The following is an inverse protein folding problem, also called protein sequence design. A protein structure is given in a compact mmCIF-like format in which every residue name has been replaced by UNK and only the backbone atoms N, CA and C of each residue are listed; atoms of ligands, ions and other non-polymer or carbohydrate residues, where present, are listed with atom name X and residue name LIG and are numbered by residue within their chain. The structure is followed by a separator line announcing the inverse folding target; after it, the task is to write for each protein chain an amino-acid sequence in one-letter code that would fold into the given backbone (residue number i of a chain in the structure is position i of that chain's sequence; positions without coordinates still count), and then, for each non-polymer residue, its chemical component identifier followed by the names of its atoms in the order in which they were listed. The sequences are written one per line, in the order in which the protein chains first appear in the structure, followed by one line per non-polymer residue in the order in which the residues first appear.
data_IF_445230473287
#
_entry.id   IF_445230473287
#
_cell.length_a   1.000
_cell.length_b   1.000
_cell.length_c   1.000
_cell.angle_alpha   90.00
_cell.angle_beta   90.00
_cell.angle_gamma   90.00
#
_symmetry.space_group_name_H-M   'P 1'
#
loop_
_entity.id
_entity.type
_entity.pdbx_description
1 polymer ?
#
# COMPACT_ATOMS: atom_id res chain seq x y z
N UNK A 1 -18.74 9.40 -20.55
CA UNK A 1 -16.85 9.40 -19.82
C UNK A 1 -16.03 9.63 -20.70
N UNK A 2 -16.13 8.66 -21.32
CA UNK A 2 -15.45 8.06 -22.83
C UNK A 2 -14.99 9.30 -23.44
N UNK A 3 -16.00 10.09 -24.01
CA UNK A 3 -15.75 11.29 -25.01
C UNK A 3 -15.31 12.48 -24.26
N UNK A 4 -15.22 12.89 -22.75
CA UNK A 4 -14.63 13.53 -22.15
C UNK A 4 -13.07 13.39 -21.89
N UNK A 5 -13.15 12.28 -21.54
CA UNK A 5 -11.36 11.14 -21.56
C UNK A 5 -10.52 11.72 -22.90
N UNK A 6 -11.02 11.49 -24.28
CA UNK A 6 -10.22 11.72 -25.09
C UNK A 6 -9.40 13.15 -25.33
N UNK A 7 -10.35 14.32 -24.85
CA UNK A 7 -9.73 15.44 -24.91
C UNK A 7 -8.98 15.78 -23.35
N UNK A 8 -9.46 15.15 -22.56
CA UNK A 8 -8.81 15.39 -20.24
C UNK A 8 -8.28 14.90 -19.91
N UNK A 9 -8.17 13.73 -19.81
CA UNK A 9 -8.19 12.08 -18.86
C UNK A 9 -7.95 12.45 -17.63
N UNK A 10 -6.77 13.49 -17.13
CA UNK A 10 -6.70 14.04 -16.06
C UNK A 10 -7.58 14.50 -15.30
N UNK A 11 -8.29 15.26 -15.90
CA UNK A 11 -9.08 16.34 -15.53
C UNK A 11 -10.44 15.24 -15.09
N UNK A 12 -10.53 14.49 -16.08
CA UNK A 12 -11.78 13.46 -15.61
C UNK A 12 -11.17 12.51 -14.47
N UNK A 13 -9.95 11.69 -14.59
CA UNK A 13 -9.71 10.83 -13.46
C UNK A 13 -9.93 11.97 -12.31
N UNK A 14 -9.39 13.11 -11.93
CA UNK A 14 -9.63 13.65 -10.79
C UNK A 14 -11.13 14.05 -10.55
N UNK A 15 -11.78 14.63 -11.74
CA UNK A 15 -13.27 14.38 -11.29
C UNK A 15 -14.09 13.10 -10.60
N UNK A 16 -13.97 12.31 -10.95
CA UNK A 16 -14.35 10.99 -10.63
C UNK A 16 -13.72 10.08 -9.47
N UNK A 17 -12.66 11.02 -9.20
CA UNK A 17 -11.88 10.64 -7.64
C UNK A 17 -12.83 11.50 -6.59
N UNK A 18 -13.23 12.64 -7.01
CA UNK A 18 -14.01 13.99 -5.84
C UNK A 18 -15.21 12.93 -6.03
N UNK A 19 -16.24 12.38 -7.05
CA UNK A 19 -17.05 12.03 -7.29
C UNK A 19 -16.80 10.88 -6.35
N UNK A 20 -16.35 10.15 -6.37
CA UNK A 20 -15.72 8.49 -5.70
C UNK A 20 -16.02 8.89 -3.82
N UNK A 21 -14.93 9.75 -3.52
CA UNK A 21 -14.92 10.36 -2.20
C UNK A 21 -16.26 11.00 -1.95
N UNK A 22 -16.42 11.93 -2.34
CA UNK A 22 -17.78 12.66 -1.85
C UNK A 22 -19.28 11.64 -1.50
N UNK A 23 -19.17 10.59 -2.10
CA UNK A 23 -20.03 9.18 -2.28
C UNK A 23 -19.74 8.68 -0.76
N UNK A 24 -18.13 7.94 -0.70
CA UNK A 24 -17.95 7.15 0.25
C UNK A 24 -18.53 8.30 1.92
N UNK A 25 -17.61 9.14 1.78
CA UNK A 25 -17.85 10.32 2.75
C UNK A 25 -19.35 10.50 2.94
N UNK A 26 -20.30 10.19 1.81
CA UNK A 26 -21.74 10.49 2.01
C UNK A 26 -22.38 9.29 2.90
N UNK A 27 -21.76 8.19 2.98
CA UNK A 27 -22.40 6.85 3.13
C UNK A 27 -21.45 6.92 4.51
N UNK A 28 -20.17 7.00 5.41
CA UNK A 28 -19.73 7.13 6.29
C UNK A 28 -20.70 7.89 6.99
N UNK A 29 -21.19 9.49 6.42
CA UNK A 29 -22.29 10.57 6.99
C UNK A 29 -24.07 9.42 7.48
N UNK A 30 -24.07 8.79 6.21
CA UNK A 30 -25.50 8.14 6.26
C UNK A 30 -25.56 7.30 7.59
N UNK A 31 -24.10 6.13 8.12
CA UNK A 31 -24.17 5.29 8.60
C UNK A 31 -24.77 5.89 9.91
N UNK A 32 -24.06 6.83 10.20
CA UNK A 32 -24.72 8.13 11.50
C UNK A 32 -26.27 7.68 12.21
N UNK A 33 -26.82 7.04 11.34
CA UNK A 33 -28.47 6.99 11.73
C UNK A 33 -28.43 5.84 12.69
N UNK A 34 -27.13 4.83 12.60
CA UNK A 34 -27.12 3.59 14.08
C UNK A 34 -25.79 4.20 14.81
N UNK A 35 -26.52 3.94 16.40
CA UNK A 35 -25.19 3.99 17.15
C UNK A 35 -24.22 3.21 16.66
N UNK A 36 -22.98 3.68 17.15
CA UNK A 36 -21.52 2.96 16.99
C UNK A 36 -21.53 1.62 17.63
N UNK A 37 -20.81 0.72 17.26
CA UNK A 37 -20.75 -1.04 18.40
C UNK A 37 -19.79 -0.75 19.11
N UNK A 38 -18.69 -0.11 19.32
CA UNK A 38 -17.72 0.31 20.10
C UNK A 38 -17.33 1.62 20.25
N UNK A 39 -17.18 2.27 21.34
CA UNK A 39 -16.79 3.62 21.65
C UNK A 39 -15.79 4.28 22.03
N UNK A 40 -14.64 3.72 21.44
CA UNK A 40 -13.19 3.78 21.69
C UNK A 40 -12.77 5.25 21.14
N UNK A 41 -13.18 5.79 20.01
CA UNK A 41 -12.62 6.67 19.03
C UNK A 41 -13.65 8.13 19.59
N UNK A 42 -14.64 7.72 20.35
CA UNK A 42 -15.42 9.03 21.60
C UNK A 42 -14.96 9.21 22.64
N UNK A 43 -13.88 8.34 23.30
CA UNK A 43 -13.42 8.07 24.36
C UNK A 43 -11.60 9.29 24.16
N UNK A 44 -11.40 8.78 22.88
CA UNK A 44 -10.00 9.35 22.84
C UNK A 44 -10.04 10.81 22.31
N UNK A 45 -11.11 11.27 21.62
CA UNK A 45 -11.45 12.11 20.98
C UNK A 45 -12.15 13.48 22.44
N UNK A 46 -12.44 12.63 23.11
CA UNK A 46 -13.48 13.56 24.32
C UNK A 46 -14.64 13.89 23.23
N UNK A 47 -15.18 13.08 22.55
CA UNK A 47 -16.53 13.58 21.72
C UNK A 47 -17.82 12.95 21.93
N UNK A 48 -19.08 13.37 22.01
CA UNK A 48 -20.07 12.65 22.52
C UNK A 48 -20.41 11.60 20.81
N UNK A 49 -20.33 10.49 21.16
CA UNK A 49 -21.39 9.71 19.87
C UNK A 49 -22.24 10.18 19.41
N UNK A 50 -23.54 10.92 19.49
CA UNK A 50 -24.47 11.41 18.41
C UNK A 50 -23.97 12.74 17.67
N UNK A 51 -22.81 13.43 17.48
CA UNK A 51 -22.20 14.16 17.11
C UNK A 51 -21.84 13.44 15.38
N UNK A 52 -23.08 14.48 14.24
CA UNK A 52 -22.18 14.11 13.13
C UNK A 52 -20.94 14.71 12.22
N UNK A 53 -19.74 13.49 12.59
CA UNK A 53 -18.49 13.85 12.84
C UNK A 53 -18.09 13.10 11.54
N UNK A 54 -17.30 13.70 10.41
CA UNK A 54 -16.50 12.47 9.59
C UNK A 54 -15.33 12.31 10.27
N UNK A 55 -14.27 12.78 11.35
CA UNK A 55 -13.25 12.99 11.65
C UNK A 55 -13.67 11.49 12.73
N UNK A 56 -14.50 11.85 13.41
CA UNK A 56 -15.16 10.47 14.53
C UNK A 56 -15.29 9.44 13.41
N UNK A 57 -16.23 9.07 12.96
CA UNK A 57 -16.28 8.18 11.94
C UNK A 57 -15.44 7.02 10.95
N UNK A 58 -14.39 7.99 10.50
CA UNK A 58 -13.30 7.75 9.79
C UNK A 58 -11.98 7.10 10.54
N UNK A 59 -12.29 7.43 11.82
CA UNK A 59 -11.08 7.26 12.78
C UNK A 59 -11.27 5.90 13.68
N UNK A 60 -11.61 4.80 13.23
CA UNK A 60 -11.90 3.50 13.62
C UNK A 60 -11.12 2.31 13.64
N UNK A 61 -11.05 1.64 14.24
CA UNK A 61 -10.00 0.27 14.53
C UNK A 61 -8.58 0.79 14.23
N UNK A 62 -7.43 -0.26 13.40
CA UNK A 62 -6.62 0.29 13.30
C UNK A 62 -5.81 2.13 13.31
N UNK A 63 -6.69 2.36 12.49
CA UNK A 63 -6.67 3.95 12.84
C UNK A 63 -6.68 4.60 14.23
N UNK A 64 -7.10 4.53 15.06
CA UNK A 64 -6.61 4.83 16.73
C UNK A 64 -5.54 4.67 16.65
N UNK A 65 -4.42 3.43 16.60
CA UNK A 65 -3.10 3.50 16.22
C UNK A 65 -2.07 4.91 15.89
N UNK A 66 -2.67 4.95 14.56
CA UNK A 66 -1.80 5.58 13.63
C UNK A 66 -1.91 7.17 14.13
N UNK A 67 -3.18 7.47 14.84
CA UNK A 67 -3.81 8.66 15.23
C UNK A 67 -3.09 8.92 16.44
N UNK A 68 -3.08 8.50 17.89
CA UNK A 68 -2.25 8.28 18.78
C UNK A 68 -0.90 8.17 19.05
N UNK A 69 -0.21 7.79 17.85
CA UNK A 69 1.25 7.33 17.24
C UNK A 69 1.71 8.82 16.83
N UNK A 70 0.55 9.78 16.34
CA UNK A 70 1.17 10.74 15.87
C UNK A 70 1.20 11.92 16.77
N UNK A 71 -0.10 11.90 17.46
CA UNK A 71 0.25 12.44 18.69
C UNK A 71 1.16 12.39 19.64
N UNK A 72 1.40 11.53 20.05
CA UNK A 72 2.40 11.04 21.24
C UNK A 72 3.46 9.90 21.16
N UNK A 73 3.75 9.35 19.55
CA UNK A 73 4.75 8.78 19.86
C UNK A 73 4.52 7.04 20.23
N UNK A 74 4.83 6.27 19.77
CA UNK A 74 5.00 5.27 20.49
C UNK A 74 5.05 5.11 22.19
N UNK A 75 3.86 4.12 23.24
CA UNK A 75 4.27 4.24 24.10
C UNK A 75 4.12 2.88 24.71
N UNK A 76 3.25 2.17 24.02
CA UNK A 76 3.07 0.64 24.07
C UNK A 76 3.73 -0.65 23.14
N UNK A 77 3.89 -1.20 23.47
CA UNK A 77 4.68 -2.51 22.31
C UNK A 77 4.21 -3.06 21.33
N UNK A 78 2.49 -3.09 21.43
CA UNK A 78 2.00 -3.57 20.52
C UNK A 78 1.49 -2.34 19.47
N UNK A 79 1.75 -1.29 19.32
CA UNK A 79 1.75 0.23 18.94
C UNK A 79 3.33 0.09 17.55
N UNK A 80 4.20 -1.17 17.94
CA UNK A 80 5.31 -0.82 16.76
C UNK A 80 4.45 -1.58 15.61
N UNK A 81 3.37 -2.91 15.59
CA UNK A 81 2.40 -3.15 14.70
C UNK A 81 2.29 -2.30 13.47
N UNK A 82 2.52 -1.20 13.33
CA UNK A 82 1.89 0.24 13.20
C UNK A 82 2.91 0.82 12.46
N UNK A 83 3.49 0.71 11.16
CA UNK A 83 4.49 1.69 10.62
C UNK A 83 4.63 2.99 11.08
N UNK A 84 5.89 4.04 11.17
CA UNK A 84 5.78 5.36 11.76
C UNK A 84 5.24 6.40 10.43
N UNK A 85 5.82 5.81 9.52
CA UNK A 85 5.38 6.65 8.70
C UNK A 85 4.28 7.65 7.91
N UNK A 86 3.06 7.28 8.54
CA UNK A 86 2.16 7.87 8.65
C UNK A 86 2.02 8.98 9.68
N UNK A 87 1.98 8.35 10.90
CA UNK A 87 2.73 9.09 12.72
C UNK A 87 3.11 10.34 11.97
N UNK A 88 4.66 10.28 11.73
CA UNK A 88 5.62 11.10 11.63
C UNK A 88 5.46 12.36 10.69
N UNK A 89 4.64 12.23 9.23
CA UNK A 89 4.05 13.43 8.47
C UNK A 89 3.01 14.13 9.18
N UNK A 90 2.44 13.41 9.67
CA UNK A 90 0.79 14.11 10.42
C UNK A 90 1.52 14.55 11.96
N UNK A 91 2.40 14.13 12.72
CA UNK A 91 3.30 14.77 13.78
C UNK A 91 3.56 16.22 12.93
N UNK A 92 4.27 16.25 12.09
CA UNK A 92 4.95 17.48 11.52
C UNK A 92 3.90 18.52 11.29
N UNK A 93 2.51 17.72 10.19
CA UNK A 93 2.13 18.76 9.74
C UNK A 93 1.11 19.41 10.52
N UNK A 94 0.93 18.46 12.04
CA UNK A 94 0.34 19.51 13.36
C UNK A 94 1.10 20.57 13.96
N UNK A 95 2.14 19.89 14.18
CA UNK A 95 3.07 20.80 14.74
C UNK A 95 3.46 22.20 14.14
N UNK A 96 3.59 21.65 13.04
CA UNK A 96 3.43 23.34 12.10
C UNK A 96 2.10 24.08 12.10
N UNK A 97 1.05 23.28 12.24
CA UNK A 97 -0.53 23.88 12.01
C UNK A 97 -0.70 24.77 13.21
N UNK A 98 -0.09 24.03 14.84
CA UNK A 98 -0.16 24.46 15.95
C UNK A 98 1.11 25.76 15.88
N UNK A 99 2.32 25.75 15.19
CA UNK A 99 3.00 26.88 15.49
C UNK A 99 2.00 28.11 14.43
N UNK A 100 1.38 28.21 13.58
CA UNK A 100 0.65 28.69 12.85
C UNK A 100 -0.64 29.47 13.41
N UNK A 101 -1.18 28.83 14.75
CA UNK A 101 -2.12 29.15 15.29
C UNK A 101 -3.37 28.53 14.73
N UNK A 102 -3.38 27.81 13.66
CA UNK A 102 -4.39 26.95 13.04
C UNK A 102 -5.38 25.95 14.47
N UNK A 103 -4.56 25.29 15.10
CA UNK A 103 -5.28 24.37 15.83
C UNK A 103 -4.68 24.69 17.45
N UNK A 104 -5.58 24.54 18.16
CA UNK A 104 -5.70 25.16 19.32
C UNK A 104 -6.09 24.03 20.54
N UNK A 105 -6.76 22.96 19.88
CA UNK A 105 -7.33 21.86 21.03
C UNK A 105 -6.37 20.19 20.88
N UNK A 106 -5.87 20.01 22.01
CA UNK A 106 -5.44 19.02 22.24
C UNK A 106 -6.46 17.53 22.69
N UNK A 107 -7.30 17.56 21.72
CA UNK A 107 -8.06 15.98 22.01
C UNK A 107 -7.39 15.05 20.60
N UNK A 108 -6.64 15.47 20.13
CA UNK A 108 -6.15 14.36 18.90
C UNK A 108 -7.24 14.37 17.65
N UNK A 109 -8.19 15.17 18.12
CA UNK A 109 -8.75 15.89 16.39
C UNK A 109 -8.08 16.49 15.32
N UNK A 110 -6.90 17.38 15.53
CA UNK A 110 -5.59 17.44 14.83
C UNK A 110 -4.94 16.64 14.10
N UNK A 111 -4.90 15.47 14.65
CA UNK A 111 -4.13 14.24 14.39
C UNK A 111 -4.71 13.25 13.23
N UNK A 112 -6.12 12.97 13.38
CA UNK A 112 -7.04 12.43 12.77
C UNK A 112 -7.67 13.00 11.84
N UNK A 113 -7.90 14.52 11.50
CA UNK A 113 -8.12 15.43 10.21
C UNK A 113 -7.42 15.26 9.42
N UNK A 114 -5.78 15.53 10.08
CA UNK A 114 -4.78 15.74 8.89
C UNK A 114 -4.23 14.44 8.42
N UNK A 115 -4.44 13.02 9.15
CA UNK A 115 -4.01 12.04 9.13
C UNK A 115 -5.08 11.66 7.53
N UNK A 116 -6.60 11.98 8.16
CA UNK A 116 -7.60 11.61 7.06
C UNK A 116 -6.80 12.69 5.31
N UNK A 117 -6.89 13.83 5.63
CA UNK A 117 -6.01 14.56 4.55
C UNK A 117 -5.01 13.95 3.93
N UNK A 118 -4.15 13.55 4.64
CA UNK A 118 -2.97 13.15 3.75
C UNK A 118 -3.60 11.68 3.46
N UNK A 119 -4.00 10.96 3.61
CA UNK A 119 -4.64 9.69 2.94
C UNK A 119 -5.67 9.82 1.47
N UNK A 120 -6.21 10.77 1.58
CA UNK A 120 -7.35 11.46 0.18
C UNK A 120 -5.94 11.92 -0.59
N UNK A 121 -5.20 13.08 0.11
CA UNK A 121 -3.88 13.57 -0.77
C UNK A 121 -2.98 12.91 -1.52
N UNK A 122 -2.62 11.34 -0.72
CA UNK A 122 -1.94 10.24 -1.00
C UNK A 122 -2.48 9.46 -1.89
N UNK A 123 -4.17 9.35 -1.56
CA UNK A 123 -4.91 8.30 -2.55
C UNK A 123 -5.15 9.04 -4.19
N UNK A 124 -4.98 9.89 -4.28
CA UNK A 124 -5.07 10.83 -5.47
C UNK A 124 -3.66 11.23 -6.26
N UNK A 125 -2.82 10.71 -5.74
CA UNK A 125 -1.40 11.04 -6.23
C UNK A 125 -1.19 9.72 -6.38
N UNK A 126 -1.24 8.84 -5.83
CA UNK A 126 -1.52 7.73 -6.27
C UNK A 126 -2.25 7.14 -7.52
N UNK A 127 -3.17 7.32 -7.91
CA UNK A 127 -4.25 7.52 -8.87
C UNK A 127 -3.17 8.11 -9.92
N UNK A 128 -2.77 9.42 -9.81
CA UNK A 128 -2.38 9.66 -11.11
C UNK A 128 -0.97 9.32 -11.24
N UNK A 129 0.57 8.78 -10.00
CA UNK A 129 1.09 8.04 -10.35
C UNK A 129 1.23 6.72 -11.28
N UNK A 130 0.25 5.84 -10.73
CA UNK A 130 -0.07 4.86 -11.48
C UNK A 130 -0.82 5.11 -13.17
N UNK A 131 -1.30 6.32 -13.42
CA UNK A 131 -1.44 6.72 -14.71
C UNK A 131 0.13 7.34 -15.37
N UNK A 132 0.36 7.62 -14.84
CA UNK A 132 2.03 7.87 -15.30
C UNK A 132 2.80 6.90 -15.68
N UNK A 133 2.92 5.29 -14.20
CA UNK A 133 3.44 4.31 -14.41
C UNK A 133 3.01 3.81 -15.74
N UNK A 134 1.87 3.69 -15.86
CA UNK A 134 0.78 2.85 -16.91
C UNK A 134 1.05 3.49 -18.50
N UNK A 135 1.56 4.66 -18.60
CA UNK A 135 1.97 4.89 -19.53
C UNK A 135 3.76 4.83 -20.36
N UNK A 136 4.40 4.99 -18.91
CA UNK A 136 5.71 4.76 -18.97
C UNK A 136 5.98 3.54 -19.47
N UNK A 137 5.26 2.55 -18.56
CA UNK A 137 5.42 0.67 -19.24
C UNK A 137 4.71 0.65 -20.78
N UNK A 138 3.65 1.05 -21.09
CA UNK A 138 3.09 0.18 -21.99
C UNK A 138 2.84 1.10 -22.94
N UNK A 139 2.67 2.53 -23.13
CA UNK A 139 2.04 3.65 -24.25
C UNK A 139 0.79 3.06 -24.27
N UNK A 140 -0.04 3.19 -23.72
CA UNK A 140 -1.49 2.62 -23.73
C UNK A 140 -2.32 3.73 -22.52
N UNK A 141 -3.03 4.64 -23.59
CA UNK A 141 -3.18 5.73 -22.59
C UNK A 141 -5.02 5.17 -21.92
N UNK A 142 -5.58 4.35 -22.82
CA UNK A 142 -7.02 3.51 -22.44
C UNK A 142 -6.71 2.72 -21.30
N UNK A 143 -5.56 2.01 -21.03
CA UNK A 143 -4.96 1.32 -20.25
C UNK A 143 -4.95 1.90 -18.61
N UNK A 144 -3.49 2.90 -19.10
CA UNK A 144 -3.53 3.59 -17.65
C UNK A 144 -5.01 4.58 -17.41
N UNK A 145 -5.79 4.94 -18.13
CA UNK A 145 -6.51 5.74 -17.50
C UNK A 145 -7.91 4.96 -16.35
N UNK A 146 -8.16 3.68 -17.01
CA UNK A 146 -8.60 2.35 -16.88
C UNK A 146 -8.25 1.42 -15.47
N UNK A 147 -6.66 1.57 -15.66
CA UNK A 147 -6.35 0.73 -14.42
C UNK A 147 -6.12 2.03 -12.95
N UNK A 148 -5.97 2.60 -13.07
CA UNK A 148 -5.84 4.41 -12.49
C UNK A 148 -7.27 4.45 -11.64
N UNK A 149 -8.77 4.38 -12.97
CA UNK A 149 -10.04 4.75 -12.52
C UNK A 149 -10.06 3.04 -11.69
N UNK A 150 -9.66 2.39 -11.43
CA UNK A 150 -10.00 0.65 -11.01
C UNK A 150 -8.92 0.93 -9.61
N UNK A 151 -8.37 1.70 -9.43
CA UNK A 151 -7.04 1.92 -8.37
C UNK A 151 -8.48 3.07 -7.18
N UNK A 152 -9.21 3.90 -7.98
CA UNK A 152 -9.90 5.02 -7.61
C UNK A 152 -10.88 4.26 -6.81
N UNK A 153 -11.27 3.18 -7.47
CA UNK A 153 -12.55 2.26 -7.39
C UNK A 153 -12.36 0.94 -6.81
N UNK A 154 -11.24 0.98 -5.77
CA UNK A 154 -10.62 -0.18 -5.66
C UNK A 154 -11.39 -0.42 -4.07
N UNK A 155 -11.51 -2.53 -3.70
CA UNK A 155 -12.50 -2.41 -2.74
C UNK A 155 -11.40 -1.97 -1.55
N UNK A 156 -10.64 -1.63 -1.51
CA UNK A 156 -9.70 -1.03 -0.34
C UNK A 156 -10.92 0.44 0.31
N UNK A 157 -11.81 0.63 -0.32
CA UNK A 157 -12.96 1.31 -0.04
C UNK A 157 -12.29 2.70 0.93
N UNK A 158 -13.13 2.67 2.14
CA UNK A 158 -12.76 3.61 3.30
C UNK A 158 -11.47 3.51 3.83
N UNK A 159 -10.77 2.66 3.99
CA UNK A 159 -9.16 2.62 4.44
C UNK A 159 -8.15 3.35 3.35
N UNK A 160 -8.85 3.72 2.29
CA UNK A 160 -8.36 4.87 1.47
C UNK A 160 -8.40 6.16 1.62
N UNK A 161 -9.54 6.39 2.99
CA UNK A 161 -10.28 7.62 3.20
C UNK A 161 -9.84 7.68 4.57
N UNK A 162 -9.58 6.87 5.59
CA UNK A 162 -9.31 6.50 7.42
C UNK A 162 -7.67 6.84 7.69
N UNK A 163 -7.65 7.64 8.63
CA UNK A 163 -6.17 7.46 9.29
C UNK A 163 -5.17 6.22 8.78
N UNK A 164 -4.90 5.94 7.63
CA UNK A 164 -4.46 4.33 7.22
C UNK A 164 -3.53 5.07 6.36
N UNK A 165 -2.09 3.84 6.18
CA UNK A 165 -0.81 4.41 5.64
C UNK A 165 -1.06 3.80 4.53
N UNK A 166 -1.93 3.02 3.68
CA UNK A 166 -2.60 2.68 2.32
C UNK A 166 -2.15 3.12 1.40
N UNK A 167 -2.98 4.35 1.38
CA UNK A 167 -2.75 5.30 0.02
C UNK A 167 -1.09 5.46 -0.32
N UNK A 168 -0.60 6.31 1.08
CA UNK A 168 0.82 6.50 1.18
C UNK A 168 1.99 5.96 0.37
N UNK A 169 1.84 4.16 1.27
CA UNK A 169 2.30 3.00 0.65
C UNK A 169 1.80 2.64 -0.86
N UNK A 170 1.14 3.39 -1.31
CA UNK A 170 0.66 3.05 -2.75
C UNK A 170 1.17 3.94 -3.55
N UNK A 171 1.00 5.19 -3.51
CA UNK A 171 1.78 6.62 -4.05
C UNK A 171 3.28 6.10 -4.08
N UNK A 172 3.97 6.22 -3.38
CA UNK A 172 5.35 5.79 -2.54
C UNK A 172 5.69 4.52 -3.65
N UNK A 173 5.05 3.52 -3.44
CA UNK A 173 5.37 2.68 -4.33
C UNK A 173 5.42 2.35 -5.70
N UNK A 174 4.68 3.13 -6.62
CA UNK A 174 4.00 3.21 -7.85
C UNK A 174 4.75 4.21 -8.13
N UNK A 175 5.55 4.99 -7.24
CA UNK A 175 6.97 6.65 -7.83
C UNK A 175 7.85 5.81 -7.60
N UNK A 176 8.37 5.00 -6.87
CA UNK A 176 9.50 4.22 -6.97
C UNK A 176 9.67 3.70 -8.54
N UNK A 177 8.45 2.81 -8.71
CA UNK A 177 8.42 1.94 -9.86
C UNK A 177 8.53 2.41 -11.05
N UNK A 178 7.90 3.94 -10.93
CA UNK A 178 8.17 5.14 -11.96
C UNK A 178 9.56 5.80 -12.37
N UNK A 179 10.24 5.48 -11.18
CA UNK A 179 11.53 5.90 -11.25
C UNK A 179 12.44 4.68 -11.94
N UNK A 180 12.18 3.68 -11.94
CA UNK A 180 12.85 2.25 -12.51
C UNK A 180 12.49 2.40 -13.93
N UNK A 181 11.48 2.17 -13.96
CA UNK A 181 10.61 2.72 -15.19
C UNK A 181 11.23 3.65 -16.01
N UNK A 182 11.38 4.86 -15.59
CA UNK A 182 12.14 5.89 -16.11
C UNK A 182 13.74 5.79 -16.74
N UNK A 183 13.65 4.61 -16.48
CA UNK A 183 15.70 4.44 -16.86
C UNK A 183 16.04 2.96 -17.40
N UNK A 184 14.89 2.33 -17.87
CA UNK A 184 14.56 1.06 -18.44
C UNK A 184 15.75 0.84 -19.30
N UNK A 185 15.50 1.77 -20.15
CA UNK A 185 17.09 1.94 -21.73
C UNK A 185 18.49 2.23 -21.30
N UNK A 186 17.96 2.61 -20.07
CA UNK A 186 19.50 3.54 -19.42
C UNK A 186 20.46 2.18 -20.03
N UNK A 187 22.20 2.60 -20.15
CA UNK A 187 23.03 1.69 -19.84
C UNK A 187 23.20 0.83 -18.44
N UNK A 188 23.29 0.23 -18.11
CA UNK A 188 23.45 -0.47 -16.36
C UNK A 188 24.97 0.15 -16.05
N UNK A 189 24.74 0.25 -15.03
CA UNK A 189 25.80 1.19 -14.18
C UNK A 189 26.41 2.21 -14.60
N UNK A 190 25.82 3.18 -15.79
CA UNK A 190 25.95 4.89 -15.75
C UNK A 190 25.19 5.71 -14.66
N UNK A 191 25.46 6.78 -14.44
CA UNK A 191 25.00 7.94 -13.86
C UNK A 191 24.07 7.85 -12.96
N UNK A 192 23.14 8.00 -14.36
CA UNK A 192 21.91 8.28 -14.26
C UNK A 192 21.05 7.18 -13.86
N UNK A 193 21.01 5.78 -14.48
CA UNK A 193 20.93 4.56 -14.05
C UNK A 193 20.88 4.27 -12.60
N UNK A 194 22.13 4.55 -11.87
CA UNK A 194 22.70 4.26 -10.36
C UNK A 194 21.93 5.34 -9.87
N UNK A 195 22.10 6.26 -10.19
CA UNK A 195 21.59 7.35 -9.49
C UNK A 195 19.78 7.17 -9.07
N UNK A 196 19.14 6.55 -10.20
CA UNK A 196 17.51 6.18 -10.66
C UNK A 196 17.16 5.00 -9.19
N UNK A 197 18.49 3.98 -9.49
CA UNK A 197 17.91 3.18 -8.55
C UNK A 197 18.27 3.03 -6.89
N UNK A 198 19.34 4.44 -6.30
CA UNK A 198 19.08 4.39 -5.40
C UNK A 198 18.08 5.11 -5.42
N UNK A 199 17.50 6.26 -6.13
CA UNK A 199 16.22 7.39 -5.52
C UNK A 199 14.87 6.69 -5.23
N UNK A 200 15.03 5.38 -6.42
CA UNK A 200 13.94 4.03 -6.36
C UNK A 200 14.03 3.64 -5.19
N UNK A 201 14.94 2.89 -4.50
CA UNK A 201 15.32 2.11 -2.96
C UNK A 201 14.75 3.30 -1.93
N UNK A 202 14.91 4.51 -1.90
CA UNK A 202 15.02 5.61 -1.02
C UNK A 202 13.35 5.76 -0.93
N UNK A 203 13.14 6.13 -2.41
CA UNK A 203 11.54 6.36 -2.16
C UNK A 203 10.57 4.80 -1.79
N UNK A 204 11.23 3.43 -2.12
CA UNK A 204 10.48 2.22 -1.60
C UNK A 204 10.87 2.04 -0.27
N UNK A 205 11.91 2.57 0.30
CA UNK A 205 12.27 2.33 1.67
C UNK A 205 10.95 3.23 2.67
N UNK A 206 10.95 4.90 1.79
CA UNK A 206 9.57 5.33 2.45
C UNK A 206 7.99 4.62 2.35
N UNK A 207 8.22 4.06 1.36
CA UNK A 207 6.88 3.09 1.39
C UNK A 207 6.93 1.76 2.47
N UNK A 208 8.36 1.17 2.38
CA UNK A 208 8.26 0.43 3.43
C UNK A 208 8.06 0.79 4.98
N UNK A 209 8.37 2.07 5.48
CA UNK A 209 8.35 3.05 6.51
C UNK A 209 6.51 3.18 6.70
N UNK A 210 5.88 3.31 5.41
CA UNK A 210 4.29 3.44 5.65
C UNK A 210 3.53 2.00 5.95
N UNK A 211 4.28 0.67 4.99
CA UNK A 211 3.84 -0.57 5.46
C UNK A 211 5.02 -1.47 5.81
N UNK A 212 5.25 -2.49 6.38
CA UNK A 212 5.93 -3.69 6.29
C UNK A 212 5.93 -4.35 5.33
N UNK A 213 4.72 -4.69 4.12
CA UNK A 213 4.75 -5.14 2.98
C UNK A 213 5.56 -4.48 1.69
N UNK A 214 6.48 -3.36 1.90
CA UNK A 214 6.92 -2.62 1.00
C UNK A 214 8.20 -3.14 0.88
N UNK A 215 8.84 -4.32 1.76
CA UNK A 215 9.66 -4.59 2.16
C UNK A 215 10.26 -5.81 0.81
N UNK A 216 8.92 -6.08 -0.09
CA UNK A 216 8.69 -6.53 -1.05
C UNK A 216 9.31 -5.76 -2.28
N UNK A 217 8.65 -4.25 -2.76
CA UNK A 217 9.47 -3.67 -3.14
C UNK A 217 11.40 -3.91 -3.81
N UNK A 218 11.80 -4.65 -2.76
CA UNK A 218 13.22 -5.20 -2.64
C UNK A 218 13.59 -5.87 -3.72
N UNK A 219 12.80 -6.97 -4.39
CA UNK A 219 12.55 -7.72 -5.49
C UNK A 219 12.92 -7.42 -6.47
N UNK A 220 12.74 -6.36 -7.12
CA UNK A 220 13.07 -5.79 -8.13
C UNK A 220 14.49 -5.52 -8.46
N UNK A 221 15.40 -5.00 -7.38
CA UNK A 221 16.65 -5.02 -7.38
C UNK A 221 17.73 -6.22 -6.68
N UNK A 222 16.67 -7.06 -6.17
CA UNK A 222 17.45 -8.18 -6.44
C UNK A 222 17.34 -9.50 -7.02
N UNK A 223 16.21 -9.28 -8.52
CA UNK A 223 16.54 -9.69 -9.31
C UNK A 223 17.50 -9.12 -10.47
N UNK A 224 17.74 -7.94 -10.64
CA UNK A 224 18.20 -6.50 -11.08
C UNK A 224 19.83 -7.21 -10.77
N UNK A 225 20.75 -7.17 -9.48
CA UNK A 225 21.87 -8.19 -9.02
C UNK A 225 21.48 -9.17 -9.25
N UNK A 226 21.01 -10.88 -9.49
CA UNK A 226 20.94 -11.73 -10.15
C UNK A 226 21.01 -11.72 -11.44
N UNK A 227 20.96 -10.72 -12.16
CA UNK A 227 20.84 -10.87 -13.46
C UNK A 227 22.36 -10.21 -13.77
N UNK A 228 22.85 -9.26 -13.07
CA UNK A 228 24.18 -8.94 -13.31
C UNK A 228 25.21 -9.89 -12.60
N UNK A 229 25.13 -10.70 -11.85
CA UNK A 229 25.96 -11.94 -11.33
C UNK A 229 26.69 -12.07 -11.95
N UNK A 230 25.97 -13.08 -13.06
CA UNK A 230 26.61 -14.00 -13.74
C UNK A 230 27.81 -13.44 -14.60
N UNK A 231 27.81 -12.28 -15.43
CA UNK A 231 28.52 -11.59 -16.12
C UNK A 231 29.99 -11.17 -15.69
N UNK A 232 29.59 -10.76 -14.29
CA UNK A 232 30.67 -10.62 -13.18
C UNK A 232 31.47 -11.49 -12.74
N UNK A 233 30.82 -12.81 -12.17
CA UNK A 233 31.57 -14.32 -12.54
C UNK A 233 32.20 -14.44 -13.39
N UNK A 234 31.90 -14.65 -14.21
CA UNK A 234 32.68 -14.65 -15.74
C UNK A 234 34.13 -13.69 -15.87
N UNK A 235 33.95 -13.14 -15.43
CA UNK A 235 35.09 -11.46 -15.50
C UNK A 235 34.97 -10.81 -14.50
N UNK A 236 35.65 -11.01 -13.47
CA UNK A 236 35.39 -10.78 -12.70
C UNK A 236 36.57 -9.40 -12.39
N UNK A 237 37.09 -9.19 -13.38
CA UNK A 237 38.37 -7.59 -13.33
C UNK A 237 37.61 -7.32 -13.93
N UNK A 238 35.78 -7.50 -14.71
CA UNK A 238 35.40 -6.18 -15.57
C UNK A 238 34.59 -5.33 -14.54
N UNK A 239 35.42 -3.81 -14.25
CA UNK A 239 34.92 -2.47 -13.40
C UNK A 239 33.93 -1.86 -13.72
N UNK A 240 33.35 -2.31 -14.80
CA UNK A 240 31.60 -1.89 -15.18
C UNK A 240 30.61 -2.67 -15.10
N UNK A 241 30.94 -4.13 -14.83
CA UNK A 241 29.69 -4.94 -13.84
C UNK A 241 29.56 -4.44 -12.36
N UNK A 242 30.69 -4.58 -11.94
CA UNK A 242 31.03 -4.09 -10.29
C UNK A 242 30.34 -2.76 -10.52
N UNK A 243 30.62 -1.40 -10.91
CA UNK A 243 30.02 -0.58 -10.84
C UNK A 243 28.42 -0.37 -11.08
N UNK A 244 27.84 -1.44 -11.74
CA UNK A 244 26.45 -1.36 -12.20
C UNK A 244 25.87 -1.91 -11.05
N UNK A 245 26.56 -3.16 -9.97
CA UNK A 245 25.80 -3.76 -8.79
C UNK A 245 25.77 -2.95 -7.58
N UNK A 246 26.48 -1.59 -7.69
CA UNK A 246 26.20 -0.76 -6.32
C UNK A 246 25.30 -0.35 -6.38
N UNK A 247 24.21 0.18 -7.67
CA UNK A 247 23.06 1.07 -7.84
C UNK A 247 21.84 0.19 -7.21
N UNK A 248 21.52 -1.26 -7.54
CA UNK A 248 20.65 -2.35 -7.03
C UNK A 248 20.96 -2.53 -5.26
N UNK A 249 22.29 -3.04 -5.67
CA UNK A 249 22.48 -3.04 -3.52
C UNK A 249 21.98 -1.86 -3.16
N UNK A 250 22.56 -0.43 -3.39
CA UNK A 250 22.48 0.33 -2.16
C UNK A 250 20.59 0.34 -2.37
N UNK A 251 20.46 0.56 -3.86
CA UNK A 251 18.65 0.71 -3.66
C UNK A 251 18.16 0.06 -2.61
N UNK A 252 18.06 -1.41 -2.78
CA UNK A 252 18.10 -2.87 -1.81
C UNK A 252 18.14 -2.40 -0.59
N UNK A 253 19.57 -1.91 -0.15
CA UNK A 253 19.63 -2.10 1.35
C UNK A 253 18.81 -0.47 1.72
N UNK A 254 18.73 0.66 1.03
CA UNK A 254 17.22 1.60 1.04
C UNK A 254 16.23 0.99 1.51
N UNK A 255 15.78 -0.06 1.00
CA UNK A 255 14.41 -0.53 0.70
C UNK A 255 13.98 -1.20 2.31
N UNK A 256 14.94 -1.60 2.88
CA UNK A 256 15.26 -2.35 3.89
C UNK A 256 15.37 -1.37 5.12
N UNK A 257 15.73 -0.47 4.76
CA UNK A 257 15.93 0.63 6.09
C UNK A 257 14.46 1.11 6.84
N UNK A 258 13.65 0.98 5.98
CA UNK A 258 12.16 1.79 6.28
C UNK A 258 11.54 0.30 7.24
N UNK A 259 12.29 -0.68 7.42
CA UNK A 259 11.91 -1.98 8.53
C UNK A 259 12.82 -1.78 8.97
N UNK A 260 14.50 -1.74 9.09
CA UNK A 260 15.25 -2.28 10.10
C UNK A 260 15.42 -0.47 11.06
N UNK A 261 14.95 0.31 10.53
CA UNK A 261 14.94 1.37 11.91
C UNK A 261 14.49 1.59 12.85
N UNK A 262 13.01 1.32 12.77
CA UNK A 262 11.75 1.22 13.30
C UNK A 262 12.50 0.17 14.59
N UNK A 263 12.59 -0.96 13.77
CA UNK A 263 13.43 -2.20 14.70
C UNK A 263 14.27 -1.98 15.77
N UNK A 264 15.57 -1.12 15.35
CA UNK A 264 16.36 -0.59 15.64
C UNK A 264 16.25 0.37 17.13
N UNK A 265 14.97 1.30 16.88
CA UNK A 265 14.74 2.22 17.51
C UNK A 265 13.99 1.63 18.82
N UNK A 266 13.09 0.63 18.27
CA UNK A 266 12.55 -0.25 19.91
C UNK A 266 13.49 -1.05 20.11
N UNK A 267 14.49 -1.69 19.55
CA UNK A 267 15.41 -2.64 20.64
C UNK A 267 15.91 -1.18 21.53
N UNK A 268 16.57 -0.07 20.95
CA UNK A 268 17.32 0.85 22.36
C UNK A 268 16.37 0.98 22.94
N UNK A 269 14.80 0.83 22.61
CA UNK A 269 14.01 1.28 23.59
C UNK A 269 13.32 0.41 24.80
N UNK A 270 13.86 -1.06 24.39
CA UNK A 270 12.70 -2.21 25.30
C UNK A 270 14.10 -2.80 26.28
N UNK A 271 15.51 -2.76 24.97
CA UNK A 271 16.39 -3.95 25.48
C UNK A 271 17.61 -2.95 25.48
N UNK A 272 18.35 -2.31 25.25
CA UNK A 272 19.13 -1.90 25.95
C UNK A 272 19.49 -1.35 27.00
N UNK A 273 19.61 -1.71 27.93
CA UNK A 273 20.37 -1.01 29.32
C UNK A 273 18.95 -2.15 30.51
N UNK A 274 17.99 -2.74 29.88
CA UNK A 274 16.74 -3.35 30.62
C UNK A 274 16.92 -4.72 31.68
N UNK A 275 16.92 -4.56 32.87
CA UNK A 275 16.91 -5.18 33.68
C UNK A 275 16.56 -6.60 33.82
N UNK A 276 14.95 -6.75 33.04
CA UNK A 276 14.66 -7.69 32.58
C UNK A 276 14.19 -7.07 31.26
N UNK A 277 15.00 -7.68 30.35
CA UNK A 277 14.73 -7.88 28.57
C UNK A 277 13.35 -8.30 28.08
N UNK A 278 12.70 -8.15 27.65
CA UNK A 278 11.44 -8.25 26.84
C UNK A 278 11.70 -9.53 25.74
N UNK A 279 11.26 -11.06 26.07
CA UNK A 279 11.66 -11.94 25.46
C UNK A 279 11.94 -12.04 23.94
N UNK A 280 12.12 -11.00 23.18
CA UNK A 280 12.33 -11.27 21.80
C UNK A 280 13.89 -10.12 21.43
N UNK A 281 13.96 -9.98 22.21
CA UNK A 281 15.69 -9.36 22.27
C UNK A 281 16.63 -10.21 22.39
N UNK A 282 16.27 -11.49 23.19
CA UNK A 282 17.21 -11.97 23.04
C UNK A 282 17.28 -13.69 21.97
N UNK A 283 15.95 -12.95 21.04
CA UNK A 283 16.12 -13.75 19.97
C UNK A 283 17.60 -13.95 18.49
N UNK A 284 17.73 -14.82 17.67
CA UNK A 284 18.76 -14.58 17.07
C UNK A 284 18.80 -13.46 15.87
N UNK A 285 17.23 -13.12 15.63
CA UNK A 285 17.05 -11.75 14.54
C UNK A 285 16.05 -11.24 15.70
N UNK A 286 16.35 -10.38 16.69
CA UNK A 286 15.62 -9.43 17.50
C UNK A 286 14.59 -8.58 16.40
N UNK A 287 13.29 -8.71 16.84
CA UNK A 287 12.42 -8.49 15.87
C UNK A 287 10.94 -7.86 16.83
N UNK A 288 10.98 -6.87 17.17
CA UNK A 288 9.92 -6.05 18.30
C UNK A 288 8.02 -6.17 17.23
N UNK A 289 8.28 -5.90 15.52
CA UNK A 289 7.54 -6.05 14.51
C UNK A 289 6.57 -8.06 14.79
N UNK A 290 7.84 -8.53 14.25
CA UNK A 290 7.55 -10.09 14.30
C UNK A 290 6.96 -10.68 16.07
N UNK A 291 7.71 -10.23 17.11
CA UNK A 291 7.06 -10.26 18.15
C UNK A 291 5.72 -9.83 18.69
N UNK A 292 5.49 -8.73 18.23
CA UNK A 292 4.07 -7.97 18.22
C UNK A 292 2.76 -8.93 18.02
N UNK A 293 3.15 -9.15 16.50
CA UNK A 293 2.59 -9.57 15.79
C UNK A 293 2.13 -11.35 15.91
N UNK A 294 2.90 -11.81 16.50
CA UNK A 294 2.98 -13.30 17.37
C UNK A 294 1.91 -13.41 18.51
N UNK A 295 2.74 -12.08 19.28
CA UNK A 295 1.60 -12.21 20.90
C UNK A 295 0.74 -11.78 20.73
N UNK A 296 0.71 -10.33 20.12
CA UNK A 296 -0.78 -9.53 20.56
C UNK A 296 -1.29 -10.31 19.42
N UNK A 297 -1.34 -10.08 18.11
CA UNK A 297 -1.98 -10.63 17.02
C UNK A 297 -2.24 -12.17 16.51
N UNK A 298 -1.83 -13.25 17.23
CA UNK A 298 -1.68 -14.54 16.86
C UNK A 298 -0.76 -15.06 15.26
N UNK A 299 -1.25 -13.52 14.80
CA UNK A 299 -0.31 -14.04 13.06
C UNK A 299 1.21 -14.72 13.27
N UNK A 300 1.15 -15.89 12.60
CA UNK A 300 2.28 -16.72 11.82
C UNK A 300 1.62 -18.01 10.90
N UNK A 301 2.62 -18.42 10.49
CA UNK A 301 2.64 -19.60 9.18
C UNK A 301 1.39 -20.80 10.13
N UNK A 302 0.24 -20.34 8.95
CA UNK A 302 -0.78 -21.34 9.35
C UNK A 302 -1.79 -21.17 10.57
N UNK A 303 -1.20 -20.57 11.41
CA UNK A 303 -2.19 -19.80 12.73
C UNK A 303 -3.60 -19.79 12.31
N UNK A 304 -4.07 -18.67 11.54
CA UNK A 304 -4.94 -18.11 10.92
C UNK A 304 -6.06 -19.42 10.20
N UNK A 305 -5.50 -20.64 10.13
CA UNK A 305 -6.32 -21.76 9.43
C UNK A 305 -7.20 -22.67 10.49
N UNK A 306 -8.01 -22.04 10.67
CA UNK A 306 -9.21 -22.66 11.76
C UNK A 306 -10.44 -22.28 11.38
N UNK A 307 -11.32 -23.62 11.71
CA UNK A 307 -12.76 -23.59 11.02
C UNK A 307 -13.61 -22.05 11.32
N UNK A 308 -13.41 -21.65 12.20
CA UNK A 308 -13.67 -20.79 12.87
C UNK A 308 -13.59 -19.34 11.81
N UNK A 309 -12.28 -19.35 11.27
CA UNK A 309 -12.09 -18.41 10.00
C UNK A 309 -12.62 -18.30 8.79
N UNK A 310 -13.39 -19.80 8.30
CA UNK A 310 -13.35 -20.38 6.58
C UNK A 310 -14.18 -18.77 6.10
N UNK A 311 -15.33 -18.03 7.00
CA UNK A 311 -15.90 -17.08 6.76
C UNK A 311 -14.78 -15.69 5.90
N UNK A 312 -14.02 -15.60 6.77
CA UNK A 312 -12.92 -14.42 6.34
C UNK A 312 -11.78 -15.23 5.02
N UNK A 313 -11.65 -16.40 5.25
CA UNK A 313 -11.00 -16.90 4.11
C UNK A 313 -12.40 -16.64 2.65
N UNK A 314 -13.00 -16.55 2.60
CA UNK A 314 -14.46 -17.24 1.55
C UNK A 314 -14.48 -15.42 1.13
N UNK A 315 -14.53 -14.09 2.54
CA UNK A 315 -14.53 -13.06 2.10
C UNK A 315 -13.32 -12.23 0.88
N UNK A 316 -12.33 -12.94 1.55
CA UNK A 316 -10.59 -12.94 0.94
C UNK A 316 -10.59 -13.53 -0.50
N UNK A 317 -11.16 -14.68 -0.66
CA UNK A 317 -11.00 -15.71 -1.79
C UNK A 317 -11.53 -14.29 -3.08
N UNK A 318 -12.05 -14.08 -3.61
CA UNK A 318 -12.16 -13.03 -4.75
C UNK A 318 -10.83 -12.22 -4.74
N UNK A 319 -10.36 -11.75 -3.94
CA UNK A 319 -8.86 -10.36 -4.34
C UNK A 319 -7.84 -11.79 -4.51
N UNK A 320 -7.99 -12.90 -3.58
CA UNK A 320 -6.52 -13.60 -3.20
C UNK A 320 -6.59 -13.89 -4.81
N UNK A 321 -7.75 -14.67 -5.38
CA UNK A 321 -7.80 -15.35 -6.99
C UNK A 321 -7.83 -14.69 -7.92
N UNK A 322 -8.56 -12.70 -7.64
CA UNK A 322 -7.62 -12.05 -8.37
C UNK A 322 -6.15 -11.65 -8.61
N UNK A 323 -5.49 -11.34 -7.50
CA UNK A 323 -4.27 -11.62 -7.73
C UNK A 323 -3.27 -12.32 -7.65
N UNK A 324 -3.55 -13.50 -7.55
CA UNK A 324 -2.88 -14.61 -7.97
C UNK A 324 -3.10 -15.26 -9.28
N UNK A 325 -4.37 -14.80 -10.26
CA UNK A 325 -4.86 -15.15 -11.90
C UNK A 325 -4.18 -13.91 -12.57
N UNK A 326 -4.40 -12.58 -12.07
CA UNK A 326 -3.68 -11.46 -13.16
C UNK A 326 -1.83 -11.84 -12.74
N UNK A 327 -1.16 -12.30 -11.58
CA UNK A 327 -0.38 -12.33 -11.54
C UNK A 327 0.44 -13.62 -12.20
N UNK A 328 -0.19 -14.66 -12.30
CA UNK A 328 0.54 -16.02 -12.53
C UNK A 328 0.49 -15.34 -14.46
N UNK A 329 -0.84 -15.18 -15.13
CA UNK A 329 -0.71 -14.77 -16.65
C UNK A 329 0.56 -13.93 -16.89
N UNK A 330 0.32 -12.68 -15.96
CA UNK A 330 2.01 -11.55 -16.15
C UNK A 330 3.19 -12.54 -15.95
N UNK A 331 3.18 -13.30 -15.07
CA UNK A 331 4.62 -14.38 -15.09
C UNK A 331 5.05 -14.89 -16.34
N UNK A 332 3.80 -15.40 -16.93
CA UNK A 332 3.65 -16.02 -18.25
C UNK A 332 4.02 -15.53 -19.13
N UNK A 333 3.49 -14.28 -19.49
CA UNK A 333 3.62 -13.51 -20.51
C UNK A 333 4.03 -12.06 -20.64
N UNK A 334 5.34 -11.96 -19.55
CA UNK A 334 5.75 -10.36 -19.09
C UNK A 334 5.90 -9.35 -20.26
N UNK A 335 6.05 -9.74 -21.88
CA UNK A 335 6.22 -8.92 -22.77
C UNK A 335 4.80 -8.83 -23.36
N UNK A 336 4.03 -9.62 -22.67
CA UNK A 336 2.51 -9.25 -23.97
C UNK A 336 1.72 -8.01 -23.35
N UNK A 337 2.64 -6.71 -22.43
CA UNK A 337 1.81 -5.31 -22.27
C UNK A 337 3.14 -4.61 -22.36
N UNK A 338 4.14 -4.96 -21.79
CA UNK A 338 5.34 -4.01 -21.59
C UNK A 338 6.46 -3.44 -22.93
N UNK A 339 6.98 -2.40 -23.15
CA UNK A 339 7.27 -1.84 -23.92
C UNK A 339 8.71 -2.41 -24.88
N UNK A 340 9.66 -2.73 -23.68
CA UNK A 340 11.26 -3.12 -24.08
C UNK A 340 11.15 -4.53 -22.60
N UNK A 341 12.82 -5.25 -23.21
CA UNK A 341 12.55 -6.12 -22.57
C UNK A 341 13.19 -6.26 -20.68
N UNK A 342 13.61 -5.00 -20.53
CA UNK A 342 13.95 -4.05 -19.41
C UNK A 342 12.40 -3.66 -18.92
N UNK A 343 11.65 -3.45 -19.37
CA UNK A 343 10.27 -3.24 -18.90
C UNK A 343 9.86 -4.39 -18.67
N UNK A 344 9.92 -5.18 -19.39
CA UNK A 344 8.92 -6.39 -19.05
C UNK A 344 9.79 -7.16 -17.81
N UNK A 345 11.19 -7.42 -17.48
CA UNK A 345 11.39 -7.25 -16.44
C UNK A 345 11.14 -6.61 -15.37
N UNK A 346 11.13 -5.31 -14.85
CA UNK A 346 10.22 -4.78 -13.89
C UNK A 346 8.74 -5.10 -14.04
N UNK A 347 7.93 -5.47 -14.64
CA UNK A 347 6.72 -5.87 -14.51
C UNK A 347 6.69 -7.47 -14.33
N UNK A 348 7.65 -7.76 -14.77
CA UNK A 348 7.02 -9.44 -13.67
C UNK A 348 7.73 -9.43 -12.33
N UNK A 349 8.62 -8.38 -12.20
CA UNK A 349 9.21 -8.15 -10.60
C UNK A 349 7.67 -7.91 -10.17
N UNK A 350 7.15 -6.83 -10.41
CA UNK A 350 5.64 -6.45 -9.70
C UNK A 350 4.38 -7.86 -9.66
N UNK A 351 4.36 -8.42 -10.93
CA UNK A 351 4.08 -9.61 -10.31
C UNK A 351 4.41 -10.94 -9.25
N UNK A 352 5.86 -10.78 -9.37
CA UNK A 352 6.21 -11.66 -8.42
C UNK A 352 5.80 -10.88 -7.12
N UNK A 353 6.18 -10.01 -7.08
CA UNK A 353 5.44 -9.00 -5.46
C UNK A 353 4.39 -9.35 -4.95
N UNK A 354 3.43 -8.93 -6.14
CA UNK A 354 2.05 -9.59 -6.04
C UNK A 354 1.63 -10.58 -5.90
N UNK A 355 2.21 -11.79 -6.32
CA UNK A 355 2.34 -13.05 -6.05
C UNK A 355 2.49 -13.66 -4.33
N UNK A 356 3.34 -13.05 -4.32
CA UNK A 356 4.30 -13.04 -2.78
C UNK A 356 3.52 -12.59 -1.96
N UNK A 357 2.99 -11.19 -2.15
CA UNK A 357 1.85 -10.98 -1.13
C UNK A 357 0.39 -11.81 -0.98
N UNK A 358 -0.02 -12.10 -2.20
CA UNK A 358 -1.16 -13.21 -1.92
C UNK A 358 -0.75 -14.84 -1.51
N UNK A 359 0.10 -15.14 -1.60
CA UNK A 359 1.09 -16.53 -0.59
C UNK A 359 1.20 -15.67 0.58
N UNK A 360 1.75 -14.82 0.73
CA UNK A 360 1.74 -14.34 2.83
C UNK A 360 0.60 -14.21 3.04
N UNK A 361 -0.54 -13.81 2.56
CA UNK A 361 -2.07 -13.75 3.00
C UNK A 361 -2.43 -14.86 3.14
N UNK A 362 -2.53 -15.49 2.59
CA UNK A 362 -2.73 -17.21 2.53
C UNK A 362 -2.78 -17.98 3.67
N UNK A 363 -1.14 -17.92 3.76
CA UNK A 363 -0.18 -18.92 4.73
C UNK A 363 -0.15 -18.14 6.31
N UNK A 364 0.08 -16.74 6.41
CA UNK A 364 1.04 -15.96 6.79
C UNK A 364 -0.04 -14.82 8.15
N UNK A 365 -0.67 -14.02 6.71
CA UNK A 365 -1.33 -12.98 7.69
C UNK A 365 -2.88 -13.31 8.23
N UNK A 366 -3.74 -12.26 8.52
CA UNK A 366 -5.22 -12.43 8.97
C UNK A 366 -5.68 -12.04 7.31
N UNK A 367 -5.91 -12.98 6.65
CA UNK A 367 -6.55 -13.06 5.60
C UNK A 367 -6.93 -12.18 4.75
N UNK A 368 -8.18 -11.58 5.67
CA UNK A 368 -9.09 -10.63 5.04
C UNK A 368 -8.37 -9.50 4.97
N UNK A 369 -7.27 -9.04 5.18
CA UNK A 369 -6.45 -7.87 5.21
C UNK A 369 -6.32 -7.64 3.75
N UNK A 370 -6.28 -8.57 2.79
CA UNK A 370 -5.88 -8.32 1.89
C UNK A 370 -6.51 -7.67 1.04
N UNK A 371 -7.60 -7.43 0.57
CA UNK A 371 -8.69 -6.32 0.06
C UNK A 371 -8.04 -5.29 -0.36
N UNK A 372 -7.70 -5.17 1.16
CA UNK A 372 -6.89 -3.35 1.91
C UNK A 372 -5.55 -3.41 1.25
N UNK A 373 -4.96 -4.40 1.30
CA UNK A 373 -2.93 -3.69 1.45
C UNK A 373 -3.19 -4.33 -0.55
N UNK A 374 -3.96 -5.09 -1.40
CA UNK A 374 -4.19 -5.06 -2.35
C UNK A 374 -4.00 -3.82 -3.36
N UNK A 375 -4.53 -2.76 -2.75
CA UNK A 375 -4.40 -1.15 -3.10
C UNK A 375 -3.40 -1.08 -3.54
N UNK A 376 -2.16 -1.24 -3.60
CA UNK A 376 -0.66 -0.84 -3.49
C UNK A 376 0.16 -1.64 -4.44
N UNK A 377 -0.47 -2.53 -5.19
CA UNK A 377 -0.28 -3.32 -6.27
C UNK A 377 -0.85 -3.29 -6.96
N UNK A 378 0.00 -2.67 -8.84
CA UNK A 378 -0.52 -2.35 -9.91
C UNK A 378 -1.24 -3.58 -10.94
N UNK A 379 -0.20 -4.84 -10.33
CA UNK A 379 -0.77 -5.54 -12.29
C UNK A 379 -1.85 -6.44 -11.74
N UNK A 380 -2.63 -6.24 -11.05
CA UNK A 380 -4.36 -6.93 -11.02
C UNK A 380 -5.00 -5.52 -11.42
N UNK A 381 -4.47 -4.15 -11.36
CA UNK A 381 -5.35 -3.12 -11.96
C UNK A 381 -5.37 -3.15 -13.57
N UNK A 382 -3.99 -3.64 -14.33
CA UNK A 382 -3.54 -3.80 -15.33
C UNK A 382 -3.90 -5.13 -16.12
N UNK A 383 -4.14 -6.04 -15.33
CA UNK A 383 -5.22 -7.07 -16.22
C UNK A 383 -6.84 -6.55 -16.27
N UNK A 384 -6.81 -6.08 -14.96
CA UNK A 384 -8.66 -6.08 -15.21
C UNK A 384 -8.81 -4.92 -16.08
N UNK A 385 -8.08 -4.09 -16.42
CA UNK A 385 -8.31 -3.14 -17.35
C UNK A 385 -8.11 -3.43 -18.79
N UNK A 386 -7.07 -4.51 -18.90
CA UNK A 386 -6.76 -5.40 -19.82
C UNK A 386 -8.23 -6.44 -20.50
N UNK A 387 -8.75 -6.62 -19.81
CA UNK A 387 -9.95 -7.27 -19.87
C UNK A 387 -11.07 -6.68 -19.89
N UNK A 388 -11.70 -5.48 -19.51
CA UNK A 388 -12.30 -4.61 -19.61
C UNK A 388 -11.98 -3.89 -21.20
N UNK A 389 -10.90 -3.68 -22.14
CA UNK A 389 -10.15 -3.36 -23.46
C UNK A 389 -10.92 -4.01 -24.23
N UNK A 390 -11.16 -5.66 -23.99
CA UNK A 390 -11.18 -6.89 -24.52
C UNK A 390 -12.35 -7.03 -25.80
N UNK A 391 -11.95 -6.34 -26.66
CA UNK A 391 -13.08 -6.87 -27.82
C UNK A 391 -13.43 -7.66 -28.64
N UNK A 392 -12.68 -9.38 -28.25
CA UNK A 392 -12.70 -10.24 -28.68
C UNK A 392 -14.35 -10.88 -28.99
N UNK A 393 -14.17 -11.43 -29.55
CA UNK A 393 -15.51 -12.12 -30.60
C UNK A 393 -16.80 -12.73 -29.16
N UNK A 394 -16.02 -13.18 -28.34
CA UNK A 394 -17.22 -13.95 -27.67
C UNK A 394 -17.43 -12.79 -26.47
N UNK A 395 -16.58 -11.98 -26.01
CA UNK A 395 -16.99 -10.76 -24.54
C UNK A 395 -16.42 -11.87 -23.73
N UNK A 396 -16.44 -12.91 -23.04
CA UNK A 396 -16.25 -13.25 -21.76
C UNK A 396 -15.40 -12.56 -21.05
N UNK A 397 -14.45 -11.96 -21.88
CA UNK A 397 -12.80 -11.57 -20.73
C UNK A 397 -13.46 -10.38 -20.14
N UNK A 398 -14.43 -9.74 -21.15
CA UNK A 398 -15.08 -8.34 -20.92
C UNK A 398 -16.07 -8.23 -19.68
N UNK A 399 -16.86 -9.01 -19.48
CA UNK A 399 -17.92 -9.57 -18.57
C UNK A 399 -17.22 -10.10 -17.44
N UNK A 400 -15.66 -10.53 -17.74
CA UNK A 400 -15.29 -11.01 -16.36
C UNK A 400 -14.91 -9.99 -16.03
N UNK A 401 -14.16 -8.65 -16.85
CA UNK A 401 -13.75 -7.22 -15.99
C UNK A 401 -15.17 -6.57 -15.02
N UNK A 402 -16.58 -6.63 -15.98
CA UNK A 402 -17.37 -6.26 -15.74
C UNK A 402 -17.66 -6.60 -14.39
N UNK A 403 -17.68 -7.65 -13.67
CA UNK A 403 -18.17 -8.65 -12.77
C UNK A 403 -17.05 -7.84 -11.60
N UNK A 404 -15.82 -7.77 -11.82
CA UNK A 404 -14.78 -7.80 -10.89
C UNK A 404 -15.11 -6.37 -10.68
N UNK A 405 -15.45 -4.79 -11.46
CA UNK A 405 -15.51 -3.44 -11.30
C UNK A 405 -16.83 -3.56 -9.96
N UNK A 406 -17.86 -4.77 -10.46
CA UNK A 406 -19.12 -4.65 -9.61
C UNK A 406 -18.70 -4.62 -8.32
N UNK A 407 -18.30 -6.12 -7.89
CA UNK A 407 -17.41 -6.88 -6.74
C UNK A 407 -16.74 -5.61 -6.01
N UNK A 408 -16.06 -4.98 -6.74
CA UNK A 408 -14.78 -3.68 -6.10
C UNK A 408 -15.98 -2.80 -5.47
N UNK A 409 -16.73 -1.76 -6.53
CA UNK A 409 -17.74 -0.94 -5.80
C UNK A 409 -18.92 -1.64 -4.99
N UNK A 410 -19.19 -2.35 -4.81
CA UNK A 410 -20.40 -3.05 -3.66
C UNK A 410 -19.91 -3.76 -2.20
N UNK A 411 -18.31 -4.08 -2.46
CA UNK A 411 -17.78 -4.26 -1.94
C UNK A 411 -17.03 -3.10 -0.79
N UNK A 412 -16.70 -1.73 -1.68
CA UNK A 412 -16.64 -0.47 -0.73
C UNK A 412 -17.68 0.14 -0.22
N UNK A 413 -18.64 -0.15 -0.45
CA UNK A 413 -19.79 0.73 -0.37
C UNK A 413 -20.06 -0.09 1.07
N UNK A 414 -20.40 -1.40 0.86
CA UNK A 414 -20.71 -2.21 1.74
C UNK A 414 -19.49 -2.16 2.80
N UNK A 415 -17.94 -2.52 2.85
CA UNK A 415 -17.20 -2.17 4.11
C UNK A 415 -17.17 -0.61 4.26
N UNK A 416 -17.62 0.17 3.73
CA UNK A 416 -17.82 1.68 4.13
C UNK A 416 -19.08 1.99 5.14
N UNK A 417 -20.13 1.35 5.23
CA UNK A 417 -21.16 1.01 6.39
C UNK A 417 -20.64 0.26 7.22
N UNK A 418 -19.98 -0.37 7.38
CA UNK A 418 -19.38 -1.54 8.13
C UNK A 418 -18.40 -0.69 8.66
N UNK A 419 -17.53 -0.26 8.53
CA UNK A 419 -16.45 0.43 8.93
C UNK A 419 -16.84 1.93 9.99
N UNK A 420 -17.81 2.56 9.00
CA UNK A 420 -18.44 3.69 9.90
C UNK A 420 -19.07 3.35 10.94
N UNK A 421 -19.42 2.42 11.19
CA UNK A 421 -20.50 1.72 12.01
C UNK A 421 -19.69 1.11 13.11
N UNK A 422 -18.52 0.94 12.84
CA UNK A 422 -16.98 -0.06 13.77
C UNK A 422 -17.61 -1.29 14.03
N UNK A 423 -18.42 -1.93 13.15
CA UNK A 423 -18.42 -3.35 12.27
C UNK A 423 -17.22 -3.93 11.85
N UNK A 424 -16.84 -5.50 12.25
CA UNK A 424 -15.97 -5.80 11.28
C UNK A 424 -15.66 -5.36 10.18
N UNK A 425 -14.92 -4.92 9.07
CA UNK A 425 -15.31 -4.32 7.79
C UNK A 425 -14.79 -5.37 6.93
N UNK A 426 -14.07 -6.37 7.21
CA UNK A 426 -13.23 -6.98 6.56
C UNK A 426 -13.54 -8.56 6.66
#
# INVERSE_FOLDING_TARGET
MFSRYASRPRQTLIATFLAWKALLLAVTLGSAVAPSYDTSTSLMLHRNESGISLVTRLTRWDAIYFTQSARRGYLYEQEWAFNAGLPLVVSGLVKVARRLGLTGHDNGAPEAAFSIAVAHAAHLLAALMLHELTLKLFSRARLAFLASLLHVLSPAGLFLSAPYAESSFAFLSFAGYYVLASVSDAPKGSLRWTAAQVLAGAVFGLATACRSNGLLNGVPFALECLMILPPLLSSPTNLKNFAALFGPVAGGLLVATGSVVPQTLAWLRYCSGASEPRAWCGRTVPSIYSFVQEHYWGVGLFRYWTPSNIPLFALAAPMLGLLMVSGIEVLKRPSGLARSPTASMLVFSMAACQILLAAMAITTYHVQIITRIASGYAVWYWWVAGCLLDDGKDGTRRAWGGRIVTFSVMYAMIQGVLFASFLPPA
#
